data_IF_381707959221
#
_entry.id   IF_381707959221
#
_cell.length_a   1.000
_cell.length_b   1.000
_cell.length_c   1.000
_cell.angle_alpha   90.00
_cell.angle_beta   90.00
_cell.angle_gamma   90.00
#
_symmetry.space_group_name_H-M   'P 1'
#
loop_
_entity.id
_entity.type
_entity.pdbx_description
1 polymer ?
#
# COMPACT_ATOMS: atom_id res chain seq x y z
N UNK A 1 10.55 -22.61 9.13
CA UNK A 1 9.46 -21.76 9.63
C UNK A 1 10.09 -20.30 8.82
N UNK A 2 9.62 -19.62 7.53
CA UNK A 2 9.84 -18.42 7.07
C UNK A 2 9.36 -17.43 7.86
N UNK A 3 10.75 -16.57 7.80
CA UNK A 3 11.07 -15.16 8.70
C UNK A 3 9.98 -14.30 8.27
N UNK A 4 9.27 -13.36 8.56
CA UNK A 4 8.93 -12.42 8.15
C UNK A 4 9.55 -11.55 8.00
N UNK A 5 9.57 -10.41 6.99
CA UNK A 5 10.55 -9.39 6.58
C UNK A 5 9.93 -8.15 7.21
N UNK A 6 8.80 -7.89 6.93
CA UNK A 6 7.97 -6.52 7.36
C UNK A 6 6.39 -7.22 7.43
N UNK A 7 5.71 -5.86 8.24
CA UNK A 7 4.31 -6.33 8.52
C UNK A 7 3.96 -5.18 7.51
N UNK A 8 2.41 -5.12 7.30
CA UNK A 8 1.74 -4.45 6.15
C UNK A 8 -0.17 -4.59 7.38
N UNK A 9 -0.27 -3.51 7.60
CA UNK A 9 -1.59 -2.98 8.41
C UNK A 9 -2.70 -2.41 7.31
N UNK A 10 -4.04 -2.72 7.57
CA UNK A 10 -4.83 -1.96 6.61
C UNK A 10 -5.34 -0.72 7.09
N UNK A 11 -5.35 -0.04 8.48
CA UNK A 11 -4.99 1.08 9.27
C UNK A 11 -4.08 0.91 10.73
N UNK A 12 -4.16 1.49 11.56
CA UNK A 12 -3.33 1.41 12.39
C UNK A 12 -3.63 1.69 14.10
N UNK A 13 -3.08 1.34 15.19
CA UNK A 13 -3.49 1.57 16.50
C UNK A 13 -2.40 1.85 17.24
N UNK A 14 -1.99 2.14 18.68
CA UNK A 14 -1.39 2.04 19.39
C UNK A 14 -0.77 0.69 19.88
N UNK A 15 -1.40 -0.54 19.53
CA UNK A 15 -1.10 -1.28 20.07
C UNK A 15 -0.35 -2.46 18.77
N UNK A 16 -1.01 -1.84 17.59
CA UNK A 16 -0.18 -2.40 16.01
C UNK A 16 1.14 -1.71 16.39
N UNK A 17 1.50 -0.73 16.42
CA UNK A 17 2.61 -0.24 16.47
C UNK A 17 3.66 -0.49 17.77
N UNK A 18 3.45 -0.61 18.83
CA UNK A 18 3.54 -1.27 19.79
C UNK A 18 4.11 -2.38 19.80
N UNK A 19 3.61 -3.26 19.31
CA UNK A 19 3.70 -4.55 18.51
C UNK A 19 4.68 -4.68 17.83
N UNK A 20 4.82 -4.21 16.63
CA UNK A 20 5.54 -4.67 15.95
C UNK A 20 7.10 -3.59 16.24
N UNK A 21 7.35 -2.65 17.06
CA UNK A 21 8.76 -2.62 17.51
C UNK A 21 8.91 -3.13 18.65
N UNK A 22 8.19 -3.85 19.05
CA UNK A 22 8.65 -4.84 20.68
C UNK A 22 9.05 -6.54 19.61
N UNK A 23 9.02 -6.75 18.72
CA UNK A 23 9.02 -7.53 17.92
C UNK A 23 10.19 -6.98 16.96
N UNK A 24 10.56 -6.15 16.54
CA UNK A 24 11.30 -5.40 15.97
C UNK A 24 11.34 -5.71 14.09
N UNK A 25 10.20 -5.93 13.99
CA UNK A 25 9.75 -6.20 12.74
C UNK A 25 9.56 -4.47 12.34
N UNK A 26 9.71 -4.43 10.77
CA UNK A 26 9.27 -3.21 9.73
C UNK A 26 7.38 -3.39 9.66
N UNK A 27 7.08 -2.35 9.88
CA UNK A 27 5.63 -1.53 9.72
C UNK A 27 5.40 -0.87 8.30
N UNK A 28 4.57 -1.52 7.26
CA UNK A 28 3.95 -0.50 6.68
C UNK A 28 2.39 -0.26 7.37
N UNK A 29 2.33 0.73 7.77
CA UNK A 29 0.86 1.35 8.44
C UNK A 29 0.31 1.86 7.47
N UNK A 30 -1.49 1.27 7.81
CA UNK A 30 -2.47 1.92 6.96
C UNK A 30 -2.48 3.19 7.90
N UNK A 31 -3.51 4.33 6.64
CA UNK A 31 -3.89 5.36 7.29
C UNK A 31 -4.95 5.46 5.34
N UNK A 32 -5.80 6.32 6.15
CA UNK A 32 -6.48 7.19 5.16
C UNK A 32 -6.97 8.91 5.10
N UNK A 33 -6.61 9.23 6.56
CA UNK A 33 -6.85 10.70 6.47
C UNK A 33 -5.52 11.25 6.77
N UNK A 34 -5.84 12.87 6.55
CA UNK A 34 -4.39 13.54 6.85
C UNK A 34 -3.78 13.70 8.37
N UNK A 35 -4.85 14.01 9.57
CA UNK A 35 -4.63 13.68 10.62
C UNK A 35 -4.10 12.11 11.09
N UNK A 36 -4.37 10.94 10.24
CA UNK A 36 -3.60 9.30 10.14
C UNK A 36 -2.37 9.50 10.05
N UNK A 37 -1.90 9.98 8.67
CA UNK A 37 -0.56 9.97 8.12
C UNK A 37 0.24 11.06 8.52
N UNK A 38 -0.34 12.56 9.32
CA UNK A 38 0.58 13.18 10.29
C UNK A 38 1.13 12.33 11.49
N UNK A 39 0.09 11.55 12.29
CA UNK A 39 0.48 10.90 13.28
C UNK A 39 1.33 9.94 13.29
N UNK A 40 1.28 9.01 12.22
CA UNK A 40 2.20 8.44 11.58
C UNK A 40 3.62 8.76 11.54
N UNK A 41 3.99 9.88 10.64
CA UNK A 41 5.02 10.68 10.02
C UNK A 41 5.67 11.27 12.02
N UNK A 42 4.83 11.86 12.88
CA UNK A 42 5.37 11.80 14.05
C UNK A 42 5.97 10.80 14.63
N UNK A 43 5.55 9.33 14.61
CA UNK A 43 5.97 8.25 15.02
C UNK A 43 7.40 7.90 14.17
N UNK A 44 7.83 8.94 13.22
CA UNK A 44 8.97 8.41 12.15
C UNK A 44 8.45 7.18 11.03
N UNK A 45 7.18 7.17 10.94
CA UNK A 45 6.81 6.43 9.77
C UNK A 45 6.48 7.38 8.13
N UNK A 46 7.60 7.35 7.82
CA UNK A 46 7.63 7.91 6.33
C UNK A 46 7.28 7.76 5.09
N UNK A 47 6.57 6.59 5.26
CA UNK A 47 6.58 5.08 3.99
C UNK A 47 5.41 4.54 4.67
N UNK A 48 4.00 4.73 3.95
CA UNK A 48 2.64 4.47 4.86
C UNK A 48 1.89 3.69 3.60
N UNK A 49 0.90 3.49 4.03
CA UNK A 49 -0.24 2.51 3.35
C UNK A 49 -1.28 3.11 2.64
N UNK A 50 -2.03 3.73 1.93
CA UNK A 50 -2.84 4.59 1.63
C UNK A 50 -4.33 3.58 1.44
N UNK A 51 -5.05 3.63 2.35
CA UNK A 51 -5.98 1.95 2.46
C UNK A 51 -7.47 2.73 2.86
N UNK A 52 -8.56 2.66 2.57
CA UNK A 52 -8.40 2.01 0.97
C UNK A 52 -8.84 3.08 -0.16
N UNK A 53 -7.59 2.89 -1.47
CA UNK A 53 -7.15 4.16 -2.05
C UNK A 53 -8.21 4.23 -2.32
N UNK A 54 -8.91 3.75 -3.47
CA UNK A 54 -10.09 4.23 -4.21
C UNK A 54 -11.14 5.16 -3.32
N UNK A 55 -11.62 4.67 -2.45
CA UNK A 55 -12.69 4.99 -1.51
C UNK A 55 -12.38 5.85 -0.32
N UNK A 56 -10.77 6.03 -0.52
CA UNK A 56 -10.57 7.18 0.78
C UNK A 56 -10.28 8.34 -0.40
N UNK A 57 -11.14 8.51 -1.70
CA UNK A 57 -10.59 10.01 -2.41
C UNK A 57 -9.87 10.05 -3.98
N UNK A 58 -9.34 8.55 -4.21
CA UNK A 58 -8.28 8.06 -5.11
C UNK A 58 -7.20 8.75 -5.57
N UNK A 59 -6.70 8.83 -6.37
CA UNK A 59 -5.62 9.97 -6.58
C UNK A 59 -5.73 11.00 -6.84
N UNK A 60 -6.72 11.59 -6.66
CA UNK A 60 -7.20 13.13 -6.25
C UNK A 60 -6.92 13.73 -5.37
N UNK A 61 -6.96 12.76 -4.26
CA UNK A 61 -6.90 13.15 -2.90
C UNK A 61 -5.35 13.17 -2.81
N UNK A 62 -4.83 11.72 -2.92
CA UNK A 62 -3.43 11.55 -2.48
C UNK A 62 -2.38 12.67 -3.29
N UNK A 63 -2.78 12.85 -4.51
CA UNK A 63 -2.08 13.96 -4.87
C UNK A 63 -2.26 15.45 -4.24
N UNK A 64 -3.15 15.25 -3.81
CA UNK A 64 -3.50 16.83 -3.07
C UNK A 64 -2.37 17.15 -2.03
N UNK A 65 -2.17 15.75 -1.62
CA UNK A 65 -1.39 15.94 -0.26
C UNK A 65 0.60 15.98 -0.38
N UNK A 66 0.73 16.10 -1.87
CA UNK A 66 2.37 15.73 -1.86
C UNK A 66 2.99 17.17 -1.64
N UNK A 67 1.85 18.24 -1.70
CA UNK A 67 2.57 19.33 -1.18
C UNK A 67 2.75 19.69 0.02
N UNK A 68 1.84 19.67 0.95
CA UNK A 68 1.44 19.43 2.73
C UNK A 68 2.69 18.70 3.22
N UNK A 69 2.61 17.63 3.00
CA UNK A 69 3.54 16.36 3.51
C UNK A 69 4.37 15.55 2.55
N UNK A 70 5.47 16.64 2.14
CA UNK A 70 6.01 16.60 0.99
C UNK A 70 7.63 15.33 1.20
N UNK A 71 7.33 14.42 2.60
CA UNK A 71 7.92 13.99 3.05
C UNK A 71 7.54 12.49 2.93
N UNK A 72 6.53 12.05 2.74
CA UNK A 72 5.41 11.10 3.10
C UNK A 72 5.45 10.55 1.61
N UNK A 73 5.98 9.19 1.50
CA UNK A 73 5.80 8.11 0.50
C UNK A 73 4.76 7.45 0.67
N UNK A 74 4.22 7.18 -0.01
CA UNK A 74 2.73 6.14 0.03
C UNK A 74 2.46 4.87 -0.80
N UNK A 75 1.99 3.93 -0.42
CA UNK A 75 1.91 2.71 -0.97
C UNK A 75 0.29 2.33 -1.01
N UNK A 76 -0.49 2.78 -2.66
CA UNK A 76 -2.17 3.08 -2.29
C UNK A 76 -2.15 1.10 -2.60
N UNK A 77 -3.29 1.21 -1.96
CA UNK A 77 -3.99 -0.16 -2.01
C UNK A 77 -5.18 0.12 -1.99
N UNK A 78 -6.15 -0.77 -2.52
CA UNK A 78 -8.05 -0.89 -3.09
C UNK A 78 -8.40 -0.06 -3.46
N UNK A 79 -9.31 -1.12 -5.15
CA UNK A 79 -9.56 -0.74 -6.05
C UNK A 79 -8.82 -0.79 -7.04
N UNK A 80 -7.74 -0.83 -6.60
CA UNK A 80 -6.69 -0.77 -7.89
C UNK A 80 -6.63 -1.66 -8.99
N UNK A 81 -6.49 -1.74 -10.16
CA UNK A 81 -6.24 -2.60 -11.49
C UNK A 81 -5.06 -2.37 -11.88
N UNK A 82 -5.24 -3.39 -12.85
CA UNK A 82 -3.79 -3.27 -13.86
C UNK A 82 -4.38 -2.12 -15.02
N UNK A 83 -5.00 -1.23 -15.49
CA UNK A 83 -5.49 -0.33 -16.19
C UNK A 83 -5.15 1.06 -15.25
N UNK A 84 -5.67 1.21 -14.09
CA UNK A 84 -5.46 2.07 -13.35
C UNK A 84 -3.90 2.24 -12.24
N UNK A 85 -3.37 1.31 -12.58
CA UNK A 85 -1.74 0.98 -11.65
C UNK A 85 -1.07 2.30 -12.09
N UNK A 86 -0.78 2.62 -13.80
CA UNK A 86 -0.21 3.62 -14.14
C UNK A 86 -0.18 5.07 -13.56
N UNK A 87 -1.55 5.40 -13.64
CA UNK A 87 -1.80 6.51 -13.10
C UNK A 87 -1.10 6.78 -11.53
N UNK A 88 -0.98 6.25 -11.13
CA UNK A 88 -1.37 5.99 -9.46
C UNK A 88 0.10 6.15 -8.96
N UNK A 89 1.54 5.36 -9.85
CA UNK A 89 2.70 5.11 -10.18
C UNK A 89 3.56 6.26 -10.70
N UNK A 90 2.72 7.15 -11.53
CA UNK A 90 3.04 8.61 -12.04
C UNK A 90 3.19 9.62 -10.85
N UNK A 91 2.55 9.28 -9.81
CA UNK A 91 2.62 10.65 -9.00
C UNK A 91 3.56 10.57 -8.29
N UNK A 92 4.98 11.53 -7.68
CA UNK A 92 6.08 11.41 -7.14
C UNK A 92 6.00 10.75 -5.80
N UNK A 93 4.70 11.01 -4.91
CA UNK A 93 4.91 10.58 -3.43
C UNK A 93 4.56 8.76 -3.12
N UNK A 94 4.53 8.02 -4.58
CA UNK A 94 3.89 6.65 -4.86
C UNK A 94 5.23 5.98 -5.39
N UNK A 95 5.13 4.90 -4.40
CA UNK A 95 6.43 4.01 -4.04
C UNK A 95 5.72 2.84 -4.89
N UNK A 96 5.05 2.34 -4.44
CA UNK A 96 3.97 1.07 -5.50
C UNK A 96 2.96 0.87 -5.73
N UNK A 97 2.18 -0.14 -5.82
CA UNK A 97 1.11 -0.36 -5.47
C UNK A 97 0.43 -1.51 -5.18
N UNK A 98 -0.43 -1.82 -4.27
CA UNK A 98 -1.03 -3.31 -3.99
C UNK A 98 -2.17 -2.97 -4.63
N UNK A 99 -2.49 -4.52 -5.04
CA UNK A 99 -3.73 -5.25 -5.35
C UNK A 99 -3.76 -6.43 -6.06
N UNK A 100 -5.26 -7.13 -5.69
CA UNK A 100 -5.53 -8.54 -5.60
C UNK A 100 -5.83 -8.50 -7.64
N UNK A 101 -5.78 -7.49 -8.04
CA UNK A 101 -5.55 -8.53 -9.65
C UNK A 101 -4.67 -9.19 -10.36
N UNK A 102 -3.22 -9.53 -9.34
CA UNK A 102 -2.11 -10.13 -9.85
C UNK A 102 -2.58 -11.61 -9.79
N UNK A 103 -3.01 -11.84 -8.56
CA UNK A 103 -3.38 -13.12 -8.05
C UNK A 103 -4.48 -12.90 -7.52
N UNK A 104 -5.54 -13.13 -8.03
CA UNK A 104 -7.27 -12.65 -7.23
C UNK A 104 -7.74 -14.36 -7.61
N UNK A 105 -8.30 -14.26 -6.29
CA UNK A 105 -8.48 -15.74 -5.54
C UNK A 105 -9.01 -16.82 -6.87
N UNK A 106 -10.20 -16.38 -7.48
CA UNK A 106 -10.62 -17.44 -8.22
C UNK A 106 -9.35 -18.55 -9.24
N UNK A 107 -8.18 -17.37 -9.44
CA UNK A 107 -6.96 -18.04 -10.42
C UNK A 107 -5.86 -18.51 -9.36
N UNK A 108 -6.25 -18.71 -7.76
CA UNK A 108 -5.81 -18.90 -6.84
C UNK A 108 -5.97 -20.68 -7.19
N UNK A 109 -7.84 -20.22 -6.52
CA UNK A 109 -8.74 -21.67 -6.28
C UNK A 109 -8.26 -22.80 -7.63
N UNK A 110 -8.57 -21.88 -9.01
CA UNK A 110 -8.42 -22.95 -10.11
C UNK A 110 -6.85 -23.43 -10.05
N UNK A 111 -6.03 -23.24 -9.52
CA UNK A 111 -4.57 -23.24 -9.84
C UNK A 111 -4.10 -23.05 -10.97
N UNK A 112 -4.58 -21.46 -12.03
CA UNK A 112 -4.27 -21.10 -12.80
C UNK A 112 -2.65 -20.17 -12.29
N UNK A 113 -1.39 -20.55 -12.17
CA UNK A 113 -0.45 -20.24 -11.91
C UNK A 113 0.23 -19.15 -13.12
N UNK A 114 0.14 -19.62 -14.52
CA UNK A 114 0.50 -19.79 -15.76
C UNK A 114 -0.43 -18.20 -15.56
N UNK A 115 -1.76 -18.24 -15.60
CA UNK A 115 -1.80 -16.60 -15.88
C UNK A 115 -1.33 -15.45 -14.51
N UNK A 116 -1.50 -16.10 -13.57
CA UNK A 116 -0.76 -15.40 -12.56
C UNK A 116 0.47 -14.87 -12.50
N UNK A 117 1.32 -15.77 -13.02
CA UNK A 117 2.61 -15.63 -13.49
C UNK A 117 2.48 -13.82 -14.85
N UNK A 118 1.93 -14.06 -15.14
CA UNK A 118 1.67 -13.68 -16.92
C UNK A 118 1.43 -12.13 -16.43
N UNK A 119 0.46 -12.16 -15.74
CA UNK A 119 -0.33 -10.94 -14.58
C UNK A 119 0.76 -10.19 -13.81
N UNK A 120 1.58 -10.85 -13.04
CA UNK A 120 2.75 -10.58 -12.50
C UNK A 120 3.93 -9.42 -13.37
N UNK A 121 4.43 -10.71 -14.39
CA UNK A 121 4.88 -9.85 -15.31
C UNK A 121 4.62 -8.44 -16.43
N UNK A 122 3.15 -8.75 -16.35
CA UNK A 122 2.92 -7.14 -17.06
C UNK A 122 2.30 -5.75 -15.76
N UNK A 123 2.63 -6.59 -14.54
CA UNK A 123 2.74 -5.54 -13.47
C UNK A 123 4.07 -4.88 -12.99
N UNK A 124 5.31 -5.95 -13.24
CA UNK A 124 5.89 -5.66 -12.98
C UNK A 124 7.08 -4.83 -14.11
N UNK A 125 6.27 -4.20 -14.87
CA UNK A 125 6.74 -3.36 -16.26
C UNK A 125 5.70 -2.20 -16.14
N UNK A 126 4.89 -1.87 -15.57
CA UNK A 126 4.41 -0.88 -15.06
C UNK A 126 5.17 0.55 -14.83
#
# INVERSE_FOLDING_TARGET
MQAVRFVVSPGTTPSILEGCQSAGLPLLPGAASVSEMMALAEQGYSVQKFFPANAAGGISFIKSLSSPLPDLTFCPTGGITEITAPDWLALPNIACVGGSWIAPQALIESGDFAKITNRARVAAHL
#
